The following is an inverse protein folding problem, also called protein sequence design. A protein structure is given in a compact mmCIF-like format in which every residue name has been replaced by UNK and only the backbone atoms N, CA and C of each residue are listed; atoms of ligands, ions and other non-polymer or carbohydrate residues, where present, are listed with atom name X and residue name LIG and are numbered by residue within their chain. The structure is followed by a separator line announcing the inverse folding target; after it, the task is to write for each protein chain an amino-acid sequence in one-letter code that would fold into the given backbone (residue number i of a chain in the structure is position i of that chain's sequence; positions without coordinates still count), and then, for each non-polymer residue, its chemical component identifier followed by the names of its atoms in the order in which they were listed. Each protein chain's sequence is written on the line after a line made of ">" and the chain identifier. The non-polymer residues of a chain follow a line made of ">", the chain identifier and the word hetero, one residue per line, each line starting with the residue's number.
data_IF_589790230873
#
_entry.id   IF_589790230873
#
_cell.length_a   1.000
_cell.length_b   1.000
_cell.length_c   1.000
_cell.angle_alpha   90.00
_cell.angle_beta   90.00
_cell.angle_gamma   90.00
#
_symmetry.space_group_name_H-M   'P 1'
#
loop_
_entity.id
_entity.type
_entity.pdbx_description
1 polymer ?
#
# COMPACT_ATOMS: atom_id res chain seq x y z
N UNK A 1 17.76 -33.59 28.19
CA UNK A 1 17.74 -33.75 26.94
C UNK A 1 17.66 -32.53 26.45
N UNK A 2 18.17 -31.88 25.27
CA UNK A 2 18.43 -30.94 24.75
C UNK A 2 17.17 -30.09 24.17
N UNK A 3 16.58 -29.08 24.28
CA UNK A 3 15.48 -28.90 23.79
C UNK A 3 15.44 -28.49 22.04
N UNK A 4 14.84 -28.82 21.84
CA UNK A 4 14.46 -28.71 20.02
C UNK A 4 14.35 -27.54 19.37
N UNK A 5 15.43 -26.61 18.72
CA UNK A 5 15.36 -25.88 18.35
C UNK A 5 14.75 -25.84 16.77
N UNK A 6 13.90 -24.41 17.28
CA UNK A 6 12.93 -24.97 15.47
C UNK A 6 13.99 -22.91 14.74
N UNK A 7 14.12 -23.03 13.36
CA UNK A 7 14.31 -22.02 12.80
C UNK A 7 13.87 -21.47 11.45
N UNK A 8 13.57 -20.35 11.32
CA UNK A 8 13.09 -20.30 10.17
C UNK A 8 13.79 -20.83 8.46
N UNK A 9 13.32 -22.21 7.63
CA UNK A 9 13.83 -22.54 6.65
C UNK A 9 13.12 -22.02 5.22
N UNK A 10 13.87 -22.72 4.59
CA UNK A 10 13.35 -22.48 3.04
C UNK A 10 11.89 -23.20 2.82
N UNK A 11 11.51 -24.59 3.43
CA UNK A 11 10.14 -25.24 3.52
C UNK A 11 9.22 -23.89 3.86
N UNK A 12 9.33 -23.61 5.35
CA UNK A 12 8.54 -23.03 6.13
C UNK A 12 8.02 -21.70 4.62
N UNK A 13 9.26 -21.14 4.23
CA UNK A 13 9.48 -19.91 3.83
C UNK A 13 8.17 -20.07 2.53
N UNK A 14 8.70 -21.17 2.10
CA UNK A 14 8.01 -21.91 0.82
C UNK A 14 6.24 -22.26 1.00
N UNK A 15 6.17 -22.58 1.92
CA UNK A 15 4.59 -23.13 2.94
C UNK A 15 4.17 -21.55 3.55
N UNK A 16 4.49 -20.62 3.51
CA UNK A 16 4.22 -19.45 4.49
C UNK A 16 4.32 -18.13 4.12
N UNK A 17 4.75 -18.10 2.45
CA UNK A 17 5.18 -16.95 1.72
C UNK A 17 5.05 -15.29 2.23
N UNK A 18 3.85 -15.35 3.23
CA UNK A 18 3.97 -14.06 4.04
C UNK A 18 4.64 -13.90 5.54
N UNK A 19 5.60 -14.95 5.29
CA UNK A 19 6.48 -15.03 6.82
C UNK A 19 7.78 -14.51 6.29
N UNK A 20 8.50 -13.08 7.07
CA UNK A 20 9.97 -12.89 6.68
C UNK A 20 10.75 -13.06 7.58
N UNK A 21 12.34 -13.18 7.86
CA UNK A 21 12.90 -13.35 8.88
C UNK A 21 13.44 -12.19 9.06
N UNK A 22 13.28 -11.76 10.68
CA UNK A 22 13.80 -10.84 11.06
C UNK A 22 15.37 -11.02 10.58
N UNK A 23 15.93 -9.52 10.16
CA UNK A 23 16.83 -8.88 9.83
C UNK A 23 18.11 -8.31 10.94
N UNK A 24 17.69 -8.40 12.06
CA UNK A 24 18.66 -7.99 13.26
C UNK A 24 18.96 -9.18 14.04
N UNK A 25 20.51 -9.00 13.94
CA UNK A 25 21.45 -9.97 14.83
C UNK A 25 21.06 -10.28 15.78
N UNK A 26 20.92 -11.78 16.09
CA UNK A 26 20.56 -12.33 17.50
C UNK A 26 19.32 -12.84 17.22
N UNK A 27 18.81 -12.78 16.41
CA UNK A 27 17.19 -12.81 16.25
C UNK A 27 16.87 -13.90 15.20
N UNK A 28 17.45 -14.77 15.25
CA UNK A 28 17.49 -15.98 14.32
C UNK A 28 15.87 -16.75 14.34
N UNK A 29 15.36 -16.83 15.42
CA UNK A 29 14.28 -17.69 15.12
C UNK A 29 13.35 -17.00 15.42
N UNK A 30 13.75 -15.09 15.57
CA UNK A 30 12.02 -14.33 15.64
C UNK A 30 11.69 -14.34 13.50
N UNK A 31 10.36 -14.59 13.59
CA UNK A 31 10.34 -14.18 12.16
C UNK A 31 9.09 -13.08 12.00
N UNK A 32 8.75 -11.96 11.10
CA UNK A 32 7.52 -11.18 10.57
C UNK A 32 6.96 -10.92 9.69
N UNK A 33 5.72 -11.27 10.05
CA UNK A 33 4.47 -11.34 9.14
C UNK A 33 3.74 -10.24 8.54
N UNK A 34 3.86 -10.38 7.32
CA UNK A 34 3.88 -8.74 6.41
C UNK A 34 2.25 -8.20 6.11
N UNK A 35 1.19 -9.79 6.65
CA UNK A 35 -0.40 -9.36 6.58
C UNK A 35 -0.66 -8.18 8.39
N UNK A 36 0.33 -8.46 8.96
CA UNK A 36 -0.29 -7.85 10.60
C UNK A 36 0.60 -7.05 10.90
N UNK A 37 2.43 -7.03 10.45
CA UNK A 37 3.05 -6.42 10.81
C UNK A 37 3.57 -6.91 12.11
N UNK A 38 3.11 -7.87 12.50
CA UNK A 38 3.63 -8.62 13.92
C UNK A 38 5.19 -9.27 13.88
N UNK A 39 5.88 -9.25 14.85
CA UNK A 39 7.18 -10.22 14.87
C UNK A 39 7.17 -11.04 16.21
N UNK A 40 7.32 -12.22 15.29
CA UNK A 40 6.90 -13.72 16.85
C UNK A 40 8.32 -14.60 16.72
N UNK A 41 8.35 -15.07 17.66
CA UNK A 41 9.25 -16.81 18.02
C UNK A 41 8.52 -17.81 17.14
N UNK A 42 9.40 -18.62 16.73
CA UNK A 42 9.37 -19.96 16.28
C UNK A 42 10.04 -21.14 16.66
N UNK A 43 10.97 -20.30 18.01
CA UNK A 43 11.79 -21.16 18.25
C UNK A 43 11.95 -22.69 18.91
N UNK A 44 10.53 -22.34 19.86
CA UNK A 44 10.13 -23.55 20.84
C UNK A 44 8.78 -24.17 19.66
N UNK A 45 7.88 -23.78 18.90
CA UNK A 45 6.50 -24.51 18.59
C UNK A 45 6.94 -24.51 17.08
N UNK A 46 7.88 -24.09 16.49
CA UNK A 46 8.19 -24.01 15.21
C UNK A 46 6.69 -23.55 14.41
N UNK A 47 5.76 -24.50 13.57
CA UNK A 47 4.73 -24.90 12.66
C UNK A 47 3.83 -24.14 14.05
N UNK A 48 3.24 -25.10 15.20
CA UNK A 48 2.92 -24.50 15.98
C UNK A 48 2.74 -23.18 16.22
N UNK A 49 3.49 -22.26 16.92
CA UNK A 49 3.54 -20.75 16.69
C UNK A 49 2.90 -20.29 15.48
N UNK A 50 3.23 -20.65 14.33
CA UNK A 50 2.27 -20.05 13.26
C UNK A 50 1.22 -20.01 12.90
N UNK A 51 0.74 -21.61 13.45
CA UNK A 51 -0.92 -21.86 13.45
C UNK A 51 -1.64 -20.99 14.40
N UNK A 52 -0.84 -20.56 15.63
CA UNK A 52 -1.60 -19.93 16.38
C UNK A 52 -1.50 -18.80 16.22
N UNK A 53 -0.33 -17.76 15.53
CA UNK A 53 -0.22 -16.42 14.96
C UNK A 53 -1.42 -16.74 13.81
N UNK A 54 -1.69 -17.40 12.97
CA UNK A 54 -2.84 -17.48 11.89
C UNK A 54 -4.05 -17.32 12.71
N UNK A 55 -4.39 -18.12 13.96
CA UNK A 55 -5.96 -17.54 14.68
C UNK A 55 -5.97 -16.24 15.78
N UNK A 56 -4.39 -15.82 15.52
CA UNK A 56 -4.25 -14.83 16.57
C UNK A 56 -5.51 -13.63 16.18
N UNK A 57 -5.92 -13.05 16.84
CA UNK A 57 -7.04 -11.72 16.55
C UNK A 57 -6.55 -10.39 15.73
N UNK A 58 -5.26 -10.19 15.99
CA UNK A 58 -4.57 -8.94 15.21
C UNK A 58 -4.69 -9.49 13.62
N UNK A 59 -3.97 -10.83 13.56
CA UNK A 59 -3.82 -11.48 12.34
C UNK A 59 -4.89 -11.53 11.61
N UNK A 60 -6.23 -11.77 12.25
CA UNK A 60 -7.21 -11.60 11.34
C UNK A 60 -8.27 -10.71 10.91
N UNK A 61 -7.89 -9.56 12.23
CA UNK A 61 -8.25 -8.06 11.66
C UNK A 61 -7.56 -7.56 10.68
N UNK A 62 -5.82 -8.11 10.39
CA UNK A 62 -5.09 -7.60 9.21
C UNK A 62 -5.35 -8.18 8.23
N UNK A 63 -5.65 -9.26 7.73
CA UNK A 63 -6.16 -10.26 6.89
C UNK A 63 -7.37 -10.31 6.26
N UNK A 64 -8.71 -9.53 7.30
CA UNK A 64 -9.63 -9.08 7.04
C UNK A 64 -9.87 -7.79 6.01
N UNK A 65 -8.96 -6.58 6.63
CA UNK A 65 -8.81 -5.73 6.10
C UNK A 65 -8.24 -5.55 4.77
N UNK A 66 -6.96 -6.72 4.29
CA UNK A 66 -6.18 -7.01 3.34
C UNK A 66 -7.69 -7.47 2.05
N UNK A 67 -8.41 -8.14 2.88
CA UNK A 67 -9.76 -8.64 1.36
C UNK A 67 -10.88 -7.14 1.33
N UNK A 68 -10.40 -5.63 2.20
CA UNK A 68 -11.58 -5.15 1.84
C UNK A 68 -11.00 -4.13 0.48
N UNK A 69 -12.10 -4.54 -0.73
CA UNK A 69 -12.29 -3.93 -1.85
C UNK A 69 -10.92 -3.73 -2.62
N UNK A 70 -11.24 -4.29 -4.05
CA UNK A 70 -10.10 -4.26 -4.83
C UNK A 70 -9.83 -2.69 -5.47
N UNK A 71 -8.88 -2.45 -5.58
CA UNK A 71 -8.80 -1.31 -6.30
C UNK A 71 -9.40 -0.07 -7.29
N UNK A 72 -9.51 -1.66 -8.54
CA UNK A 72 -10.10 -1.31 -9.10
C UNK A 72 -12.03 -1.09 -9.12
N UNK A 73 -12.29 -0.96 -7.84
CA UNK A 73 -13.93 -1.10 -7.47
C UNK A 73 -14.09 0.93 -7.42
N UNK A 74 -12.58 1.98 -6.66
CA UNK A 74 -12.72 2.74 -6.82
C UNK A 74 -12.70 3.49 -8.07
N UNK A 75 -12.81 2.84 -9.14
CA UNK A 75 -12.69 3.66 -10.50
C UNK A 75 -14.05 2.85 -11.81
N UNK A 76 -14.33 4.10 -12.26
CA UNK A 76 -15.11 3.23 -13.08
C UNK A 76 -14.76 2.61 -14.46
N UNK A 77 -15.01 2.09 -14.95
CA UNK A 77 -14.74 1.07 -16.16
C UNK A 77 -14.73 2.01 -17.09
N UNK A 78 -13.86 1.84 -18.54
CA UNK A 78 -13.52 2.06 -19.26
C UNK A 78 -14.67 2.42 -20.27
N UNK A 79 -15.78 1.09 -20.06
CA UNK A 79 -16.97 1.27 -21.15
C UNK A 79 -17.95 2.38 -20.57
N UNK A 80 -17.63 2.87 -19.54
CA UNK A 80 -19.15 3.58 -18.82
C UNK A 80 -18.34 5.28 -18.99
N UNK A 81 -17.10 5.79 -19.35
CA UNK A 81 -16.79 6.48 -19.51
C UNK A 81 -17.37 8.11 -20.60
N UNK A 82 -18.70 8.26 -20.41
CA UNK A 82 -19.71 9.10 -20.48
C UNK A 82 -19.02 10.40 -20.42
N UNK A 83 -19.70 11.68 -20.58
CA UNK A 83 -18.92 12.97 -20.18
C UNK A 83 -19.05 13.68 -18.80
N UNK A 84 -19.98 12.98 -18.11
CA UNK A 84 -20.25 13.30 -16.81
C UNK A 84 -19.43 12.38 -16.26
N UNK A 85 -18.77 11.32 -16.19
CA UNK A 85 -17.82 10.36 -16.03
C UNK A 85 -16.23 10.92 -16.33
N UNK A 86 -16.00 11.36 -17.02
CA UNK A 86 -14.93 12.42 -17.14
C UNK A 86 -14.89 13.89 -16.37
N UNK A 87 -16.00 14.59 -16.10
CA UNK A 87 -15.65 15.78 -15.74
C UNK A 87 -15.31 15.13 -13.85
N UNK A 88 -15.89 14.00 -13.48
CA UNK A 88 -15.95 13.68 -12.52
C UNK A 88 -14.26 13.28 -11.95
N UNK A 89 -13.62 12.40 -13.13
CA UNK A 89 -12.42 12.06 -13.03
C UNK A 89 -11.41 13.08 -13.39
N UNK A 90 -11.76 14.17 -13.75
CA UNK A 90 -11.40 15.41 -13.19
C UNK A 90 -11.14 16.22 -12.34
N UNK A 91 -12.19 16.19 -11.29
CA UNK A 91 -12.22 16.54 -10.38
C UNK A 91 -11.22 16.02 -9.64
N UNK A 92 -11.48 14.72 -9.37
CA UNK A 92 -10.76 13.93 -8.49
C UNK A 92 -9.00 13.91 -8.92
N UNK A 93 -8.90 13.80 -10.02
CA UNK A 93 -7.56 14.26 -10.62
C UNK A 93 -6.57 15.71 -10.18
N UNK A 94 -7.64 16.80 -10.32
CA UNK A 94 -7.69 18.01 -9.89
C UNK A 94 -7.17 17.59 -8.54
N UNK A 95 -7.80 17.53 -7.55
CA UNK A 95 -7.70 17.20 -6.34
C UNK A 95 -6.57 16.24 -5.63
N UNK A 96 -6.40 15.10 -6.09
CA UNK A 96 -4.99 14.41 -6.29
C UNK A 96 -3.77 15.37 -6.52
N UNK A 97 -3.86 16.39 -7.36
CA UNK A 97 -2.69 17.18 -8.28
C UNK A 97 -2.63 18.12 -6.82
N UNK A 98 -3.22 18.68 -6.29
CA UNK A 98 -3.66 19.70 -5.58
C UNK A 98 -2.99 18.92 -4.27
N UNK A 99 -3.58 17.82 -3.68
CA UNK A 99 -2.60 17.30 -2.57
C UNK A 99 -1.64 17.12 -2.52
N UNK A 100 -0.86 15.96 -3.98
CA UNK A 100 0.58 16.05 -4.13
C UNK A 100 1.43 17.69 -3.82
N UNK A 101 0.76 19.16 -4.73
CA UNK A 101 1.61 19.98 -5.25
C UNK A 101 1.67 20.71 -3.60
N UNK A 102 0.85 20.24 -2.60
CA UNK A 102 1.13 21.21 -1.17
C UNK A 102 1.41 20.16 -0.31
N UNK A 103 1.52 18.85 -0.32
CA UNK A 103 2.40 17.65 0.46
C UNK A 103 1.52 17.94 1.22
N UNK A 104 -0.04 17.69 0.82
CA UNK A 104 -1.03 17.13 1.92
C UNK A 104 -0.97 15.59 2.62
N UNK A 105 -1.50 16.01 4.11
CA UNK A 105 -1.41 14.72 4.08
C UNK A 105 -2.25 13.59 3.74
N UNK A 106 -2.24 12.35 2.71
CA UNK A 106 -2.75 11.34 2.42
C UNK A 106 -4.23 10.99 3.53
N UNK A 107 -4.02 10.78 4.17
CA UNK A 107 -5.07 10.26 5.72
C UNK A 107 -5.89 11.46 5.99
N UNK A 108 -5.96 12.66 5.49
CA UNK A 108 -6.91 14.16 5.96
C UNK A 108 -7.72 13.59 4.71
N UNK A 109 -7.78 13.00 3.99
CA UNK A 109 -8.23 13.12 2.41
C UNK A 109 -9.69 12.16 2.13
N UNK A 110 -9.68 11.05 3.00
CA UNK A 110 -10.70 10.56 3.69
C UNK A 110 -11.85 11.50 3.90
N UNK A 111 -11.58 12.36 5.01
CA UNK A 111 -12.54 12.84 5.78
C UNK A 111 -12.77 14.53 4.69
N UNK A 112 -11.66 14.94 4.19
CA UNK A 112 -11.99 15.67 2.94
C UNK A 112 -12.86 15.57 1.79
N UNK A 113 -12.99 14.34 1.12
CA UNK A 113 -13.72 13.86 0.17
C UNK A 113 -15.21 13.80 0.78
N UNK A 114 -15.33 12.77 2.22
CA UNK A 114 -16.56 13.25 2.59
C UNK A 114 -17.21 14.90 2.67
N UNK A 115 -16.53 15.73 3.02
CA UNK A 115 -16.56 17.01 2.94
C UNK A 115 -17.16 17.45 1.66
N UNK A 116 -16.58 17.46 0.51
CA UNK A 116 -16.38 17.96 -1.27
C UNK A 116 -18.11 17.17 -1.47
N UNK A 117 -18.17 16.13 -0.83
CA UNK A 117 -18.71 14.88 -1.06
C UNK A 117 -20.59 15.66 -0.68
N UNK A 118 -20.24 15.95 0.74
CA UNK A 118 -21.62 16.58 1.14
C UNK A 118 -21.95 18.24 0.51
N UNK A 119 -20.85 19.09 0.17
CA UNK A 119 -20.61 20.20 -0.46
C UNK A 119 -20.75 20.79 -1.57
N UNK A 120 -20.52 19.59 -2.60
CA UNK A 120 -20.50 19.97 -3.56
C UNK A 120 -20.50 18.94 -4.73
N UNK A 121 -20.26 17.59 -4.83
CA UNK A 121 -20.86 16.70 -5.64
C UNK A 121 -21.20 15.51 -4.96
N UNK A 122 -22.07 14.98 -4.51
CA UNK A 122 -22.67 13.85 -4.08
C UNK A 122 -21.72 12.76 -4.48
N UNK A 123 -21.40 12.29 -6.04
CA UNK A 123 -20.64 10.90 -6.58
C UNK A 123 -19.09 11.64 -6.15
N UNK A 124 -18.99 12.42 -5.93
CA UNK A 124 -17.18 12.54 -5.77
C UNK A 124 -16.59 11.17 -4.36
N UNK A 125 -16.12 10.29 -5.30
CA UNK A 125 -15.24 9.49 -3.94
C UNK A 125 -13.56 9.37 -4.54
N UNK A 126 -13.02 10.19 -3.95
CA UNK A 126 -11.44 10.46 -3.59
C UNK A 126 -10.82 10.57 -2.27
N UNK A 127 -10.77 9.42 -1.72
CA UNK A 127 -10.22 9.15 -0.68
C UNK A 127 -8.83 8.88 -0.83
N UNK A 128 -8.29 8.25 0.33
CA UNK A 128 -7.07 8.12 0.44
C UNK A 128 -5.64 7.29 -0.92
N UNK A 129 -6.66 5.78 -0.89
CA UNK A 129 -6.28 4.93 -1.73
C UNK A 129 -6.88 5.30 -2.80
N UNK A 130 -7.34 6.01 -3.39
CA UNK A 130 -7.97 6.58 -4.53
C UNK A 130 -6.85 7.57 -5.28
N UNK A 131 -6.74 8.83 -4.22
CA UNK A 131 -6.03 9.84 -4.18
C UNK A 131 -4.45 9.39 -4.58
N UNK A 132 -3.96 8.37 -3.70
CA UNK A 132 -2.57 7.79 -3.84
C UNK A 132 -2.49 7.27 -5.68
N UNK A 133 -3.45 5.65 -5.46
CA UNK A 133 -3.25 5.66 -6.86
C UNK A 133 -3.04 6.52 -8.05
N UNK A 134 -3.86 7.61 -8.23
CA UNK A 134 -4.06 8.55 -9.47
C UNK A 134 -2.47 8.91 -9.16
N UNK A 135 -1.89 9.77 -7.72
CA UNK A 135 -0.89 10.19 -8.03
C UNK A 135 0.30 9.09 -8.25
N UNK A 136 0.31 8.10 -7.87
CA UNK A 136 1.27 7.09 -8.13
C UNK A 136 1.49 6.31 -9.80
N UNK A 137 0.12 6.65 -9.92
CA UNK A 137 -0.26 5.48 -11.17
C UNK A 137 -0.38 6.41 -12.93
N UNK A 138 -0.65 7.91 -12.55
CA UNK A 138 -0.99 8.85 -13.17
C UNK A 138 0.14 9.64 -13.42
N UNK A 139 0.46 10.64 -12.76
CA UNK A 139 1.32 11.89 -12.42
C UNK A 139 2.72 11.83 -12.13
N UNK A 140 3.16 10.30 -11.50
CA UNK A 140 4.44 10.20 -11.46
C UNK A 140 5.15 9.24 -12.63
N UNK A 141 4.57 8.48 -13.55
CA UNK A 141 4.58 7.94 -14.52
C UNK A 141 4.83 9.58 -15.69
N UNK A 142 3.91 10.10 -15.17
CA UNK A 142 4.70 11.41 -16.63
C UNK A 142 5.20 12.51 -16.39
N UNK A 143 5.49 12.60 -14.76
CA UNK A 143 6.52 13.31 -14.38
C UNK A 143 7.85 12.91 -14.60
N UNK A 144 8.17 11.63 -14.35
CA UNK A 144 9.21 10.88 -14.91
C UNK A 144 9.87 11.02 -16.35
N UNK A 145 8.23 10.86 -17.20
CA UNK A 145 8.67 10.78 -18.58
C UNK A 145 9.08 11.97 -19.46
N UNK A 146 8.36 13.63 -18.78
CA UNK A 146 8.86 14.95 -18.62
C UNK A 146 10.42 15.14 -18.02
N UNK A 147 10.61 14.56 -17.01
CA UNK A 147 12.20 14.68 -16.24
C UNK A 147 13.15 13.98 -17.13
N UNK A 148 13.00 12.99 -17.70
CA UNK A 148 14.08 11.84 -18.94
C UNK A 148 13.84 13.00 -20.08
N UNK A 149 12.63 13.27 -20.38
CA UNK A 149 13.15 14.63 -21.79
C UNK A 149 13.64 15.81 -21.36
N UNK A 150 13.71 15.90 -20.08
CA UNK A 150 14.25 17.06 -19.89
C UNK A 150 15.82 17.21 -19.82
N UNK A 151 16.30 16.02 -19.26
CA UNK A 151 17.39 15.54 -18.92
C UNK A 151 18.19 15.06 -20.26
N UNK A 152 17.80 14.85 -20.97
CA UNK A 152 18.11 14.34 -22.35
C UNK A 152 18.81 15.99 -23.30
N UNK A 153 17.90 16.94 -23.12
CA UNK A 153 18.30 18.19 -23.47
C UNK A 153 19.21 19.12 -22.51
N UNK A 154 19.69 18.43 -21.31
CA UNK A 154 20.33 19.40 -20.94
C UNK A 154 21.72 19.07 -20.85
N UNK A 155 22.54 19.84 -20.92
CA UNK A 155 24.24 19.92 -21.35
C UNK A 155 24.71 19.64 -20.00
N UNK A 156 24.68 19.37 -18.69
CA UNK A 156 25.14 19.67 -17.69
C UNK A 156 23.86 19.23 -16.59
N UNK A 157 24.67 17.92 -15.72
CA UNK A 157 23.30 17.26 -14.92
C UNK A 157 24.53 17.13 -13.55
N UNK A 158 23.73 17.96 -12.52
CA UNK A 158 24.42 17.64 -11.11
C UNK A 158 24.13 16.74 -10.20
N UNK A 159 24.05 15.72 -9.67
CA UNK A 159 23.80 15.01 -8.98
C UNK A 159 24.10 15.46 -7.15
N UNK A 160 23.03 16.15 -6.27
CA UNK A 160 23.63 16.27 -5.18
C UNK A 160 23.00 15.26 -4.01
N UNK A 161 23.65 14.21 -3.20
CA UNK A 161 23.47 13.27 -2.32
C UNK A 161 23.27 14.03 -1.42
#
# INVERSE_FOLDING_TARGET
>A
MPKRTCTFNEKLQSEYTFLKKCQKPGQEYKIECIVCGAAFSIEHGGKSDITQHLKSERHNIAARASKSQKLSNFFSPKTQFADKEQKLAADEGIFAYHTCKHSQSLNSMDCTSQLVRKLYENKFICGRTKTKSIITNVFLPYAVNVLKKNVLKCNFVSIYD
#
